data_IF_541683594543
#
_entry.id   IF_541683594543
#
_cell.length_a   1.000
_cell.length_b   1.000
_cell.length_c   1.000
_cell.angle_alpha   90.00
_cell.angle_beta   90.00
_cell.angle_gamma   90.00
#
_symmetry.space_group_name_H-M   'P 1'
#
loop_
_entity.id
_entity.type
_entity.pdbx_description
1 polymer ?
#
# COMPACT_ATOMS: atom_id res chain seq x y z
N UNK A 1 8.32 9.45 -14.53
CA UNK A 1 9.01 9.90 -13.09
C UNK A 1 10.01 8.46 -12.48
N UNK A 2 10.97 9.00 -11.82
CA UNK A 2 11.78 7.97 -11.20
C UNK A 2 11.51 7.59 -9.60
N UNK A 3 12.05 6.49 -9.47
CA UNK A 3 12.80 7.16 -7.67
C UNK A 3 13.71 7.14 -7.11
N UNK A 4 13.27 6.98 -5.24
CA UNK A 4 14.62 7.51 -5.09
C UNK A 4 14.60 6.95 -3.55
N UNK A 5 15.65 6.19 -2.77
CA UNK A 5 15.19 6.29 -1.28
C UNK A 5 14.97 7.66 -0.36
N UNK A 6 14.51 7.48 0.17
CA UNK A 6 13.83 8.38 2.18
C UNK A 6 13.75 7.43 3.15
N UNK A 7 14.68 7.56 3.83
CA UNK A 7 14.85 7.08 4.95
C UNK A 7 14.59 5.75 4.96
N UNK A 8 15.44 5.07 3.95
CA UNK A 8 15.28 3.23 3.72
C UNK A 8 14.19 3.15 2.82
N UNK A 9 13.33 3.99 2.46
CA UNK A 9 12.20 3.33 1.60
C UNK A 9 12.54 3.88 0.00
N UNK A 10 12.21 2.86 -0.74
CA UNK A 10 11.61 3.26 -1.90
C UNK A 10 10.77 4.36 -2.22
N UNK A 11 10.99 5.93 -2.89
CA UNK A 11 9.41 6.19 -2.82
C UNK A 11 9.76 7.15 -4.33
N UNK A 12 8.53 7.61 -5.11
CA UNK A 12 8.46 8.32 -5.95
C UNK A 12 9.18 9.44 -5.96
N UNK A 13 10.27 10.07 -6.54
CA UNK A 13 11.33 10.93 -6.76
C UNK A 13 10.23 11.80 -7.17
N UNK A 14 10.31 13.11 -6.55
CA UNK A 14 9.46 14.41 -6.65
C UNK A 14 7.68 14.56 -6.37
N UNK A 15 7.82 13.56 -5.47
CA UNK A 15 6.22 13.40 -4.59
C UNK A 15 6.41 14.65 -3.27
N UNK A 16 5.53 15.31 -3.41
CA UNK A 16 5.72 16.14 -1.98
C UNK A 16 5.39 15.89 -0.49
N UNK A 17 4.70 14.27 -0.87
CA UNK A 17 4.66 14.42 0.28
C UNK A 17 5.67 13.29 1.08
N UNK A 18 6.49 12.68 0.21
CA UNK A 18 7.94 12.38 0.71
C UNK A 18 9.10 13.59 1.07
N UNK A 19 8.60 14.69 0.26
CA UNK A 19 9.65 15.61 0.39
C UNK A 19 9.49 16.11 2.26
N UNK A 20 8.30 16.21 2.94
CA UNK A 20 8.17 16.29 3.96
C UNK A 20 8.57 15.18 4.87
N UNK A 21 8.39 13.71 4.54
CA UNK A 21 9.15 12.72 5.37
C UNK A 21 10.80 13.31 5.63
N UNK A 22 11.12 13.43 4.47
CA UNK A 22 12.81 13.92 4.21
C UNK A 22 12.80 14.66 5.02
N UNK A 23 12.17 15.87 5.37
CA UNK A 23 12.20 16.64 6.89
C UNK A 23 12.24 16.52 8.08
N UNK A 24 11.75 15.28 7.70
CA UNK A 24 11.75 15.25 9.29
C UNK A 24 9.99 14.97 10.16
N UNK A 25 9.47 14.55 8.80
CA UNK A 25 8.14 14.76 9.76
C UNK A 25 7.40 13.62 9.39
N UNK A 26 6.81 12.94 9.89
CA UNK A 26 6.07 11.56 10.28
C UNK A 26 5.05 11.34 8.61
N UNK A 27 4.58 10.47 8.19
CA UNK A 27 4.23 10.26 7.22
C UNK A 27 2.86 10.14 7.60
N UNK A 28 1.43 10.75 7.09
CA UNK A 28 0.88 11.17 6.74
C UNK A 28 -0.10 9.99 8.19
N UNK A 29 -0.43 9.14 7.95
CA UNK A 29 -1.06 7.84 8.81
C UNK A 29 0.19 7.26 9.83
N UNK A 30 1.16 7.52 10.28
CA UNK A 30 2.05 7.03 11.07
C UNK A 30 1.20 6.97 12.44
N UNK A 31 0.52 8.07 12.91
CA UNK A 31 -0.09 8.20 14.25
C UNK A 31 -1.16 6.57 14.09
N UNK A 32 -1.82 6.75 13.18
CA UNK A 32 -2.46 5.49 12.97
C UNK A 32 -2.29 4.18 13.15
N UNK A 33 -1.16 4.34 12.50
CA UNK A 33 -0.30 2.96 12.39
C UNK A 33 0.26 2.01 13.56
N UNK A 34 0.96 3.35 14.15
CA UNK A 34 1.89 3.06 15.65
C UNK A 34 0.58 2.72 16.68
N UNK A 35 -0.71 3.24 16.66
CA UNK A 35 -1.75 3.01 17.73
C UNK A 35 -2.01 1.69 17.52
N UNK A 36 -2.39 1.40 16.16
CA UNK A 36 -2.42 0.21 16.09
C UNK A 36 -1.68 -0.98 16.11
N UNK A 37 -0.19 -1.07 16.09
CA UNK A 37 0.88 -1.95 16.59
C UNK A 37 0.32 -1.90 18.04
N UNK A 38 0.63 -0.29 19.08
CA UNK A 38 0.42 -0.89 20.61
C UNK A 38 -0.75 -1.69 20.54
N UNK A 39 -1.44 -1.65 20.03
CA UNK A 39 -2.92 -2.48 20.68
C UNK A 39 -2.77 -3.61 19.92
N UNK A 40 -2.27 -4.41 18.80
CA UNK A 40 -1.80 -5.45 18.85
C UNK A 40 -1.00 -5.84 19.67
N UNK A 41 0.56 -5.17 20.28
CA UNK A 41 1.20 -5.68 21.02
C UNK A 41 0.55 -5.98 22.77
N UNK A 42 -0.46 -5.02 22.12
CA UNK A 42 -1.16 -5.09 24.31
C UNK A 42 -2.06 -6.32 24.50
N UNK A 43 -2.53 -6.86 22.98
CA UNK A 43 -3.64 -8.00 23.24
C UNK A 43 -2.98 -9.47 22.81
N UNK A 44 -1.78 -9.08 22.44
CA UNK A 44 -1.15 -10.68 21.93
C UNK A 44 -2.00 -11.07 20.46
N UNK A 45 -2.31 -9.56 19.66
CA UNK A 45 -3.09 -9.78 17.87
C UNK A 45 -2.01 -10.60 17.07
N UNK A 46 -2.49 -11.76 16.48
CA UNK A 46 -2.28 -12.58 15.33
C UNK A 46 -3.20 -12.67 14.24
N UNK A 47 -3.43 -12.47 12.99
CA UNK A 47 -3.77 -12.68 11.98
C UNK A 47 -3.63 -13.58 11.12
N UNK A 48 -4.19 -14.07 10.40
CA UNK A 48 -3.99 -15.62 9.43
C UNK A 48 -3.90 -14.71 8.03
N UNK A 49 -4.25 -14.17 7.77
CA UNK A 49 -4.65 -13.27 6.42
C UNK A 49 -4.86 -11.52 7.02
N UNK A 50 -4.16 -10.60 6.22
CA UNK A 50 -4.20 -9.54 6.43
C UNK A 50 -4.17 -8.41 4.70
N UNK A 51 -4.94 -8.22 4.25
CA UNK A 51 -5.11 -7.54 3.17
C UNK A 51 -4.86 -5.72 3.11
N UNK A 52 -3.77 -5.63 2.90
CA UNK A 52 -3.46 -3.94 2.43
C UNK A 52 -3.62 -3.22 0.89
N UNK A 53 -5.12 -2.60 1.22
CA UNK A 53 -6.04 -2.34 0.16
C UNK A 53 -5.30 -0.70 0.15
N UNK A 54 -4.33 -0.56 -1.23
CA UNK A 54 -3.90 0.74 -1.45
C UNK A 54 -2.56 0.93 -0.79
N UNK A 55 -1.76 -0.37 -0.98
CA UNK A 55 -0.67 -0.13 -0.13
C UNK A 55 0.43 0.71 -0.28
N UNK A 56 0.33 1.87 -1.40
CA UNK A 56 0.63 2.39 -1.66
C UNK A 56 2.79 2.37 -1.49
N UNK A 57 3.08 2.41 -0.77
CA UNK A 57 4.47 2.04 -0.53
C UNK A 57 4.92 1.00 0.23
N UNK A 58 4.26 0.64 0.91
CA UNK A 58 4.01 -0.69 1.55
C UNK A 58 4.56 -0.40 3.20
N UNK A 59 4.26 0.81 3.18
CA UNK A 59 4.32 0.98 4.84
C UNK A 59 3.66 0.49 6.51
N UNK A 60 1.94 -0.24 5.58
CA UNK A 60 1.71 -0.80 6.38
C UNK A 60 1.94 -2.36 6.26
N UNK A 61 1.89 -2.83 5.05
CA UNK A 61 2.42 -4.15 4.93
C UNK A 61 3.79 -4.31 5.30
N UNK A 62 4.77 -3.64 6.02
CA UNK A 62 5.99 -3.90 6.19
C UNK A 62 5.79 -4.00 7.66
N UNK A 63 4.97 -2.85 8.36
CA UNK A 63 4.69 -2.99 9.81
C UNK A 63 3.82 -4.17 10.09
N UNK A 64 2.93 -4.50 9.73
CA UNK A 64 1.78 -5.88 9.92
C UNK A 64 3.00 -7.28 9.87
N UNK A 65 4.19 -7.33 9.41
CA UNK A 65 4.88 -8.64 8.87
C UNK A 65 4.81 -9.32 10.04
N UNK A 66 4.50 -8.59 11.46
CA UNK A 66 4.85 -9.28 12.52
C UNK A 66 3.72 -9.78 13.53
N UNK A 67 2.58 -9.27 12.98
CA UNK A 67 1.33 -9.62 13.34
C UNK A 67 0.58 -10.47 12.39
N UNK A 68 1.24 -10.97 10.66
CA UNK A 68 0.34 -11.64 9.98
C UNK A 68 1.06 -12.88 9.46
N UNK A 69 0.53 -14.17 9.51
CA UNK A 69 1.08 -15.10 8.94
C UNK A 69 1.13 -14.86 7.34
N UNK A 70 0.21 -14.25 6.59
CA UNK A 70 0.26 -14.04 5.40
C UNK A 70 -0.05 -12.31 5.05
N UNK A 71 0.09 -11.66 4.30
CA UNK A 71 0.02 -10.47 3.77
C UNK A 71 -0.36 -10.48 2.36
N UNK A 72 -1.69 -9.75 1.83
CA UNK A 72 -1.90 -9.44 0.42
C UNK A 72 -1.37 -7.79 0.02
N UNK A 73 -1.08 -7.63 -0.52
CA UNK A 73 -0.74 -6.21 -0.84
C UNK A 73 -1.01 -5.75 -2.51
N UNK A 74 -2.22 -4.86 -2.89
CA UNK A 74 -2.99 -4.30 -3.47
C UNK A 74 -2.51 -2.84 -3.90
N UNK A 75 -2.06 -2.53 -4.84
CA UNK A 75 -1.71 -1.20 -5.32
C UNK A 75 -1.27 -0.94 -6.93
N UNK A 76 -2.72 0.10 -6.84
CA UNK A 76 -3.08 -0.45 -8.73
C UNK A 76 -1.72 0.96 -9.29
N UNK A 77 -1.29 2.12 -8.74
CA UNK A 77 -0.28 2.88 -9.41
C UNK A 77 0.76 2.13 -9.78
N UNK A 78 1.35 2.05 -10.93
CA UNK A 78 2.56 1.74 -11.51
C UNK A 78 3.60 2.03 -10.57
N UNK A 79 4.04 3.29 -10.33
CA UNK A 79 4.80 4.15 -9.57
C UNK A 79 4.98 3.45 -8.35
N UNK A 80 4.06 3.70 -7.21
CA UNK A 80 4.04 3.52 -5.88
C UNK A 80 4.45 1.35 -5.92
N UNK A 81 3.85 0.41 -6.94
CA UNK A 81 3.78 -0.78 -7.04
C UNK A 81 4.98 -0.95 -7.32
N UNK A 82 6.26 -0.18 -8.36
CA UNK A 82 7.61 -0.40 -7.94
C UNK A 82 7.84 -0.20 -6.82
N UNK A 83 7.41 0.74 -6.40
CA UNK A 83 8.42 0.97 -5.02
C UNK A 83 8.42 0.23 -3.85
N UNK A 84 6.63 -0.29 -3.64
CA UNK A 84 6.09 -1.31 -2.75
C UNK A 84 7.00 -2.90 -3.12
N UNK A 85 7.23 -3.35 -4.29
CA UNK A 85 8.12 -4.34 -4.28
C UNK A 85 9.52 -4.21 -4.17
N UNK A 86 9.70 -3.24 -4.18
CA UNK A 86 11.28 -3.24 -3.64
C UNK A 86 11.06 -3.19 -1.76
N UNK A 87 10.27 -2.26 -1.43
CA UNK A 87 10.54 -1.91 -0.22
C UNK A 87 9.96 -3.34 0.45
N UNK A 88 9.42 -4.01 0.18
CA UNK A 88 8.96 -5.28 1.03
C UNK A 88 9.55 -6.74 1.14
N UNK A 89 9.53 -7.58 1.93
CA UNK A 89 10.52 -8.99 2.30
C UNK A 89 9.25 -9.77 1.44
N UNK A 90 9.95 -11.14 0.93
CA UNK A 90 9.60 -11.77 0.06
C UNK A 90 8.17 -12.94 0.81
N UNK A 91 8.01 -12.62 1.99
CA UNK A 91 6.80 -13.06 2.51
C UNK A 91 5.34 -12.26 2.58
N UNK A 92 5.32 -11.17 1.40
CA UNK A 92 4.40 -10.21 1.08
C UNK A 92 4.44 -10.34 0.24
N UNK A 93 2.34 -10.74 -0.41
CA UNK A 93 2.06 -11.54 -1.63
C UNK A 93 2.21 -9.89 -2.25
N UNK A 94 1.90 -9.60 -3.43
CA UNK A 94 1.64 -8.37 -4.02
C UNK A 94 0.93 -8.64 -5.30
N UNK A 95 0.03 -7.35 -5.71
CA UNK A 95 -1.04 -7.23 -7.03
C UNK A 95 -0.76 -6.20 -7.47
N UNK A 96 -0.67 -5.70 -8.59
CA UNK A 96 -0.64 -4.47 -9.19
C UNK A 96 -2.03 -4.13 -10.06
N UNK A 97 -3.21 -4.05 -9.25
CA UNK A 97 -4.70 -3.53 -9.39
C UNK A 97 -5.59 -2.95 -8.04
N UNK A 98 -6.76 -2.33 -8.56
CA UNK A 98 -7.38 -1.75 -7.30
C UNK A 98 -8.84 -3.02 -7.24
N UNK A 99 -8.75 -2.64 -5.82
CA UNK A 99 -9.91 -3.33 -5.52
C UNK A 99 -11.29 -2.15 -5.46
N UNK A 100 -12.36 -2.74 -6.01
CA UNK A 100 -13.67 -1.53 -5.99
C UNK A 100 -14.86 -3.09 -6.07
N UNK A 101 -15.70 -2.07 -6.47
CA UNK A 101 -17.43 -2.46 -6.59
C UNK A 101 -17.13 -3.70 -7.79
N UNK A 102 -16.60 -3.32 -8.92
CA UNK A 102 -16.78 -4.64 -10.16
C UNK A 102 -15.47 -4.47 -10.84
N UNK A 103 -15.84 -5.54 -11.68
CA UNK A 103 -14.35 -5.72 -12.36
C UNK A 103 -14.89 -4.76 -13.67
N UNK A 104 -13.21 -3.86 -13.88
CA UNK A 104 -13.03 -3.07 -14.62
C UNK A 104 -11.38 -2.74 -15.06
N UNK A 105 -11.59 -2.17 -16.01
CA UNK A 105 -10.30 -1.29 -16.20
C UNK A 105 -10.27 0.32 -16.44
N UNK A 106 -9.30 0.60 -15.46
CA UNK A 106 -9.65 1.70 -14.66
C UNK A 106 -8.56 2.81 -15.35
N UNK A 107 -8.53 4.27 -14.90
CA UNK A 107 -7.26 5.01 -15.05
C UNK A 107 -7.03 5.98 -13.31
N UNK A 108 -5.93 6.32 -13.57
CA UNK A 108 -6.05 7.14 -12.40
C UNK A 108 -5.50 8.68 -12.38
N UNK A 109 -6.19 9.15 -11.26
CA UNK A 109 -5.64 10.62 -11.84
C UNK A 109 -4.13 11.09 -11.68
N UNK A 110 -4.21 11.83 -12.58
CA UNK A 110 -2.27 12.67 -12.34
C UNK A 110 -2.34 13.91 -11.32
N UNK A 111 -1.85 13.90 -10.33
CA UNK A 111 -1.86 14.04 -8.74
C UNK A 111 -0.74 14.37 -8.39
N UNK A 112 -0.26 15.48 -8.18
CA UNK A 112 1.50 15.94 -7.18
C UNK A 112 1.00 15.08 -6.18
N UNK A 113 0.08 14.80 -5.69
CA UNK A 113 -0.07 14.68 -4.13
C UNK A 113 0.12 12.74 -4.55
N UNK A 114 0.57 12.02 -4.71
CA UNK A 114 0.52 10.96 -5.30
C UNK A 114 -0.56 9.44 -4.61
N UNK A 115 -0.61 10.12 -3.08
CA UNK A 115 -1.55 9.21 -2.03
C UNK A 115 -3.07 9.72 -2.42
N UNK A 116 -3.38 10.59 -2.82
CA UNK A 116 -4.76 11.30 -3.12
C UNK A 116 -5.28 10.55 -5.06
N UNK A 117 -4.79 9.53 -5.17
CA UNK A 117 -5.04 9.62 -6.68
C UNK A 117 -6.60 8.57 -6.92
N UNK A 118 -7.25 9.49 -7.80
CA UNK A 118 -8.69 8.62 -7.98
C UNK A 118 -9.12 8.13 -8.99
N UNK A 119 -10.11 7.16 -9.26
CA UNK A 119 -10.55 6.49 -10.21
C UNK A 119 -11.07 8.00 -11.22
N UNK A 120 -10.85 7.94 -12.31
CA UNK A 120 -11.18 9.33 -12.88
C UNK A 120 -11.94 8.90 -14.20
N UNK A 121 -11.53 7.16 -14.63
CA UNK A 121 -12.57 6.77 -15.65
C UNK A 121 -12.24 5.33 -16.43
N UNK A 122 -12.28 5.28 -17.54
CA UNK A 122 -11.62 3.65 -17.96
C UNK A 122 -10.07 4.12 -18.25
N UNK A 123 -9.50 2.80 -18.67
CA UNK A 123 -8.29 2.90 -18.59
C UNK A 123 -7.71 1.41 -18.91
N UNK A 124 -6.44 1.18 -18.45
CA UNK A 124 -5.62 -0.11 -18.23
C UNK A 124 -5.19 -0.92 -16.96
N UNK A 125 -5.79 0.08 -16.18
CA UNK A 125 -5.41 -0.64 -14.51
C UNK A 125 -6.41 -1.31 -14.19
N UNK A 126 -6.15 -3.06 -14.11
CA UNK A 126 -7.41 -3.85 -13.60
C UNK A 126 -7.93 -3.51 -12.17
N UNK A 127 -8.99 -3.37 -12.04
CA UNK A 127 -9.50 -3.48 -10.87
C UNK A 127 -11.01 -4.58 -10.76
N UNK A 128 -10.97 -5.57 -9.82
CA UNK A 128 -11.57 -6.40 -9.65
C UNK A 128 -12.22 -6.09 -7.97
N UNK A 129 -13.28 -6.99 -7.75
CA UNK A 129 -13.60 -7.07 -6.33
C UNK A 129 -12.82 -7.74 -5.36
N UNK A 130 -13.07 -7.70 -4.23
CA UNK A 130 -11.92 -8.77 -3.08
C UNK A 130 -13.23 -10.11 -3.33
N UNK A 131 -14.03 -10.15 -3.65
CA UNK A 131 -15.02 -11.69 -3.70
C UNK A 131 -14.53 -12.40 -5.09
N UNK A 132 -14.06 -11.63 -5.88
CA UNK A 132 -13.60 -13.07 -7.20
C UNK A 132 -11.92 -12.97 -6.52
N UNK A 133 -11.14 -12.89 -5.98
CA UNK A 133 -9.88 -13.43 -5.24
C UNK A 133 -10.22 -14.57 -4.63
N UNK A 134 -11.02 -15.25 -4.66
CA UNK A 134 -11.58 -16.54 -3.81
C UNK A 134 -10.59 -16.59 -2.13
N UNK A 135 -10.28 -15.55 -1.77
CA UNK A 135 -9.06 -15.32 -0.75
C UNK A 135 -10.03 -16.43 0.36
N UNK A 136 -8.85 -17.03 1.44
CA UNK A 136 -9.60 -17.98 2.08
C UNK A 136 -8.77 -17.44 3.65
N UNK A 137 -9.23 -17.46 4.83
CA UNK A 137 -9.08 -17.16 5.83
C UNK A 137 -8.56 -15.35 6.26
N UNK A 138 -9.23 -15.00 5.65
CA UNK A 138 -9.42 -13.12 5.58
C UNK A 138 -10.11 -12.59 6.91
#
# INVERSE_FOLDING_TARGET
>A
MTISKVNDFWVPTNDLHFNEWQAGKPFTQNKCLLQFIRYCNAHDKKFKCVLDIGAWVGTWSIAMQDFADKIIAFEPDSLHYECLIKNIGSNIETHQLAIGAEQKLISLSEDDFTQSKRVIGEGKIPMVTIDSLELEDV
#
